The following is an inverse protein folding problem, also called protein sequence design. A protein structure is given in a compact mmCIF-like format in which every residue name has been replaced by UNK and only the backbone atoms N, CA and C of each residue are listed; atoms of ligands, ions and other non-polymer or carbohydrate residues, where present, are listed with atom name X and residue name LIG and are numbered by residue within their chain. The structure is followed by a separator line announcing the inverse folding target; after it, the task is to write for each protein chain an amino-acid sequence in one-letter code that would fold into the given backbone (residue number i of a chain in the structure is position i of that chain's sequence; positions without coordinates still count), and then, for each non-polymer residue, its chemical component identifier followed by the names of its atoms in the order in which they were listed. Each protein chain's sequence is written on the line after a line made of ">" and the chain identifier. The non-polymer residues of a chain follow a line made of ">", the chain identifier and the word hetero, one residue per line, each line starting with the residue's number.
data_IF_065517304993
#
_entry.id   IF_065517304993
#
_cell.length_a   1.000
_cell.length_b   1.000
_cell.length_c   1.000
_cell.angle_alpha   90.00
_cell.angle_beta   90.00
_cell.angle_gamma   90.00
#
_symmetry.space_group_name_H-M   'P 1'
#
loop_
_entity.id
_entity.type
_entity.pdbx_description
1 polymer ?
#
# COMPACT_ATOMS: atom_id res chain seq x y z
N UNK A 1 4.45 0.05 45.47
CA UNK A 1 5.33 -0.50 44.81
C UNK A 1 4.60 -1.99 43.49
N UNK A 2 4.63 -1.40 42.35
CA UNK A 2 3.81 -2.63 41.55
C UNK A 2 5.32 -3.46 40.81
N UNK A 3 5.57 -4.32 41.20
CA UNK A 3 6.31 -5.58 40.35
C UNK A 3 6.32 -5.39 38.85
N UNK A 4 6.96 -4.86 38.10
CA UNK A 4 6.95 -5.44 36.66
C UNK A 4 7.59 -6.71 36.13
N UNK A 5 6.48 -7.84 36.42
CA UNK A 5 6.52 -8.99 35.85
C UNK A 5 7.38 -9.26 34.73
N UNK A 6 8.76 -9.42 34.55
CA UNK A 6 9.32 -9.90 33.24
C UNK A 6 9.25 -11.02 32.71
N UNK A 7 8.67 -11.57 31.44
CA UNK A 7 8.88 -12.68 30.94
C UNK A 7 10.20 -13.75 30.83
N UNK A 8 9.96 -14.56 30.88
CA UNK A 8 10.64 -15.59 30.73
C UNK A 8 11.63 -15.35 29.89
N UNK A 9 11.41 -15.12 28.55
CA UNK A 9 11.85 -15.01 27.34
C UNK A 9 12.43 -13.72 27.07
N UNK A 10 12.09 -12.68 28.09
CA UNK A 10 12.97 -11.57 27.90
C UNK A 10 14.31 -11.06 29.05
N UNK A 11 14.38 -12.65 29.59
CA UNK A 11 15.19 -13.26 30.78
C UNK A 11 16.29 -13.82 29.67
N UNK A 12 15.51 -14.40 28.88
CA UNK A 12 16.05 -15.74 28.12
C UNK A 12 16.85 -15.12 26.60
N UNK A 13 17.05 -13.08 26.43
CA UNK A 13 17.19 -12.66 25.48
C UNK A 13 16.49 -12.55 24.14
N UNK A 14 15.43 -13.53 23.81
CA UNK A 14 14.35 -13.81 22.64
C UNK A 14 13.68 -12.57 22.34
N UNK A 15 13.96 -11.66 22.14
CA UNK A 15 14.09 -10.02 21.87
C UNK A 15 12.71 -10.55 20.58
N UNK A 16 13.17 -11.37 19.78
CA UNK A 16 12.04 -11.40 18.90
C UNK A 16 10.66 -12.42 19.22
N UNK A 17 10.60 -13.09 19.78
CA UNK A 17 9.49 -13.78 20.34
C UNK A 17 8.25 -12.26 21.36
N UNK A 18 9.31 -11.25 21.97
CA UNK A 18 8.35 -10.22 22.05
C UNK A 18 8.05 -9.48 21.48
N UNK A 19 8.58 -9.49 20.14
CA UNK A 19 8.24 -8.25 19.04
C UNK A 19 7.32 -9.01 18.54
N UNK A 20 7.13 -10.08 18.13
CA UNK A 20 5.59 -10.45 18.24
C UNK A 20 4.77 -10.60 18.89
N UNK A 21 4.82 -10.91 20.10
CA UNK A 21 3.95 -10.41 20.86
C UNK A 21 3.13 -9.03 21.22
N UNK A 22 4.22 -8.14 20.39
CA UNK A 22 3.99 -6.99 20.63
C UNK A 22 3.46 -6.49 18.65
N UNK A 23 2.78 -7.46 18.23
CA UNK A 23 2.53 -6.56 17.09
C UNK A 23 1.21 -6.09 17.05
N UNK A 24 1.24 -4.71 16.68
CA UNK A 24 -0.24 -3.99 16.56
C UNK A 24 -0.70 -4.66 15.55
N UNK A 25 -1.95 -5.73 16.03
CA UNK A 25 -3.56 -5.72 15.07
C UNK A 25 -3.73 -4.22 14.49
N UNK A 26 -2.87 -4.23 13.36
CA UNK A 26 -3.04 -2.76 12.59
C UNK A 26 -4.51 -3.19 12.22
N UNK A 27 -5.45 -2.97 12.53
CA UNK A 27 -7.27 -3.09 11.84
C UNK A 27 -7.14 -2.47 11.09
N UNK A 28 -6.78 -2.91 9.41
CA UNK A 28 -7.10 -2.40 8.17
C UNK A 28 -8.81 -2.33 8.15
N UNK A 29 -8.94 -1.21 8.60
CA UNK A 29 -9.83 -0.77 8.31
C UNK A 29 -10.17 -0.53 6.99
N UNK A 30 -11.14 -1.71 6.24
CA UNK A 30 -11.40 -1.61 4.76
C UNK A 30 -12.57 -0.58 5.06
N UNK A 31 -12.57 0.71 3.84
CA UNK A 31 -13.71 1.33 4.07
C UNK A 31 -14.76 1.15 3.48
N UNK A 32 -15.98 1.23 3.54
CA UNK A 32 -17.23 0.62 3.40
C UNK A 32 -17.48 1.12 2.12
N UNK A 33 -17.54 0.13 1.08
CA UNK A 33 -17.69 0.97 -0.44
C UNK A 33 -18.47 1.95 -0.35
N UNK A 34 -18.50 2.81 -1.48
CA UNK A 34 -19.21 4.06 -1.46
C UNK A 34 -20.70 3.41 -1.45
N UNK A 35 -22.00 3.73 -1.63
CA UNK A 35 -23.37 3.39 -1.68
C UNK A 35 -24.02 3.88 -2.99
N UNK A 36 -23.29 4.85 -3.32
CA UNK A 36 -23.50 5.32 -4.60
C UNK A 36 -22.58 5.00 -5.89
N UNK A 37 -23.72 4.18 -6.56
CA UNK A 37 -22.78 3.39 -7.46
C UNK A 37 -22.03 3.71 -8.97
N UNK A 38 -22.30 5.07 -9.26
CA UNK A 38 -21.58 6.17 -9.82
C UNK A 38 -19.88 6.25 -9.51
N UNK A 39 -19.96 5.94 -7.95
CA UNK A 39 -18.82 7.11 -7.52
C UNK A 39 -18.17 5.40 -6.74
N UNK A 40 -18.83 4.56 -6.40
CA UNK A 40 -17.99 3.12 -6.48
C UNK A 40 -17.37 2.68 -7.65
N UNK A 41 -18.15 2.87 -9.30
CA UNK A 41 -17.09 2.85 -10.58
C UNK A 41 -16.25 4.07 -11.00
N UNK A 42 -16.53 5.09 -10.36
CA UNK A 42 -15.41 5.68 -10.52
C UNK A 42 -14.02 5.57 -9.83
N UNK A 43 -14.31 5.04 -8.46
CA UNK A 43 -13.35 4.54 -7.49
C UNK A 43 -12.52 3.52 -7.70
N UNK A 44 -13.20 2.68 -8.39
CA UNK A 44 -12.83 1.16 -9.11
C UNK A 44 -12.04 1.78 -10.36
N UNK A 45 -12.98 2.46 -11.09
CA UNK A 45 -11.72 2.64 -12.29
C UNK A 45 -10.52 3.51 -11.45
N UNK A 46 -10.44 4.49 -10.70
CA UNK A 46 -9.50 4.70 -10.58
C UNK A 46 -7.91 3.38 -9.93
N UNK A 47 -8.62 2.59 -9.43
CA UNK A 47 -8.21 2.09 -8.09
C UNK A 47 -7.51 0.85 -9.40
N UNK A 48 -8.13 0.43 -10.54
CA UNK A 48 -7.30 -0.69 -11.68
C UNK A 48 -6.67 -0.09 -12.91
N UNK A 49 -6.89 0.97 -12.56
CA UNK A 49 -5.99 1.99 -13.78
C UNK A 49 -6.89 1.15 -15.25
N UNK A 50 -8.13 1.12 -14.69
CA UNK A 50 -8.64 0.11 -16.02
C UNK A 50 -9.52 0.82 -17.51
N UNK A 51 -9.54 2.04 -17.18
CA UNK A 51 -10.05 3.30 -18.02
C UNK A 51 -8.55 3.08 -19.25
N UNK A 52 -9.73 2.26 -20.67
CA UNK A 52 -8.14 2.21 -21.38
C UNK A 52 -7.29 0.92 -21.25
N UNK A 53 -7.72 0.10 -20.19
CA UNK A 53 -6.67 -0.78 -20.37
C UNK A 53 -6.60 -1.83 -21.43
N UNK A 54 -8.31 -1.98 -21.82
CA UNK A 54 -8.66 -2.98 -22.81
C UNK A 54 -7.62 -2.67 -24.45
N UNK A 55 -6.95 -1.40 -24.88
CA UNK A 55 -6.12 -1.13 -25.82
C UNK A 55 -4.73 -0.46 -25.96
N UNK A 56 -4.12 -1.42 -25.12
CA UNK A 56 -3.07 -0.94 -25.15
C UNK A 56 -2.06 -1.93 -25.63
N UNK A 57 -1.57 -1.81 -26.71
CA UNK A 57 -0.79 -3.19 -27.41
C UNK A 57 0.89 -3.00 -26.68
N UNK A 58 1.93 -3.07 -26.20
CA UNK A 58 2.88 -3.51 -25.60
C UNK A 58 3.59 -2.54 -26.18
N UNK A 59 3.54 -1.99 -27.42
CA UNK A 59 3.95 -1.15 -27.47
C UNK A 59 3.74 0.64 -27.28
N UNK A 60 2.12 0.66 -26.68
CA UNK A 60 1.47 1.78 -26.59
C UNK A 60 2.16 1.87 -25.02
N UNK A 61 2.06 0.91 -24.20
CA UNK A 61 3.11 1.36 -23.01
C UNK A 61 3.89 1.41 -22.74
N UNK A 62 5.26 0.70 -23.65
CA UNK A 62 6.47 1.33 -23.72
C UNK A 62 6.34 2.80 -23.81
N UNK A 63 6.07 3.06 -24.75
CA UNK A 63 5.81 4.91 -25.00
C UNK A 63 5.35 5.60 -23.90
N UNK A 64 4.25 5.17 -23.21
CA UNK A 64 3.52 6.06 -22.30
C UNK A 64 4.69 5.94 -20.52
N UNK A 65 5.24 5.06 -20.68
CA UNK A 65 6.25 4.67 -19.82
C UNK A 65 7.38 5.73 -19.96
N UNK A 66 8.30 5.23 -21.27
CA UNK A 66 9.09 6.59 -21.86
C UNK A 66 8.99 7.75 -21.66
N UNK A 67 7.58 8.55 -21.92
CA UNK A 67 7.18 10.25 -22.22
C UNK A 67 6.23 10.26 -20.58
N UNK A 68 6.42 9.38 -19.41
CA UNK A 68 6.23 8.97 -18.24
C UNK A 68 7.45 9.75 -17.44
N UNK A 69 8.85 8.92 -18.01
CA UNK A 69 10.19 9.09 -17.28
C UNK A 69 11.03 10.45 -17.86
N UNK A 70 10.53 10.93 -18.91
CA UNK A 70 10.84 11.95 -19.75
C UNK A 70 10.68 13.59 -18.92
N UNK A 71 9.09 12.93 -18.37
CA UNK A 71 8.22 14.19 -17.71
C UNK A 71 8.68 14.55 -16.53
N UNK A 72 9.58 13.21 -16.00
CA UNK A 72 9.47 13.02 -14.17
C UNK A 72 11.26 13.24 -14.01
N UNK A 73 11.82 12.76 -15.36
CA UNK A 73 13.04 13.65 -15.47
C UNK A 73 13.16 15.30 -15.75
N UNK A 74 12.57 15.69 -16.55
CA UNK A 74 12.60 17.14 -16.81
C UNK A 74 12.20 17.85 -15.39
N UNK A 75 10.96 17.57 -14.84
CA UNK A 75 10.61 18.07 -13.85
C UNK A 75 12.10 17.90 -12.78
N UNK A 76 12.65 16.89 -12.55
CA UNK A 76 13.96 16.87 -11.53
C UNK A 76 15.07 17.59 -11.91
N UNK A 77 15.04 17.93 -13.01
CA UNK A 77 16.31 18.90 -13.76
C UNK A 77 15.61 20.42 -13.26
N UNK A 78 14.56 20.61 -13.77
CA UNK A 78 13.92 22.20 -13.47
C UNK A 78 13.79 22.58 -12.18
#
# INVERSE_FOLDING_TARGET
>A
MSAKTFSRDFAAGKVKHLRRMKQPLALTLQLPAPRNPVVRALAQRAATSAAGKHIRSNGANRRAETVALQKALKRWID
#
